data_IF_192773045436
#
_entry.id   IF_192773045436
#
_cell.length_a   1.000
_cell.length_b   1.000
_cell.length_c   1.000
_cell.angle_alpha   90.00
_cell.angle_beta   90.00
_cell.angle_gamma   90.00
#
_symmetry.space_group_name_H-M   'P 1'
#
loop_
_entity.id
_entity.type
_entity.pdbx_description
1 polymer ?
#
# COMPACT_ATOMS: atom_id res chain seq x y z
N UNK A 1 -35.35 -1.71 -12.42
CA UNK A 1 -36.00 -0.49 -12.10
C UNK A 1 -34.68 0.51 -12.13
N UNK A 2 -34.72 1.55 -12.49
CA UNK A 2 -33.91 2.48 -12.96
C UNK A 2 -33.80 3.21 -12.03
N UNK A 3 -32.13 2.88 -11.21
CA UNK A 3 -31.70 4.96 -10.43
C UNK A 3 -30.55 5.16 -11.45
N UNK A 4 -31.33 6.23 -12.12
CA UNK A 4 -30.47 6.97 -12.56
C UNK A 4 -29.23 7.66 -11.74
N UNK A 5 -28.00 7.03 -11.41
CA UNK A 5 -27.37 7.75 -11.02
C UNK A 5 -26.68 8.81 -11.46
N UNK A 6 -27.06 9.64 -11.10
CA UNK A 6 -26.63 11.15 -11.87
C UNK A 6 -24.49 10.79 -11.74
N UNK A 7 -24.32 10.75 -13.37
CA UNK A 7 -22.75 11.06 -13.56
C UNK A 7 -22.08 12.41 -13.35
N UNK A 8 -22.36 12.63 -12.18
CA UNK A 8 -21.86 14.23 -10.99
C UNK A 8 -21.36 14.00 -10.13
N UNK A 9 -20.76 12.75 -9.72
CA UNK A 9 -20.01 12.83 -8.39
C UNK A 9 -18.98 13.73 -8.99
N UNK A 10 -17.87 13.67 -9.44
CA UNK A 10 -17.03 14.31 -9.93
C UNK A 10 -15.54 13.37 -9.28
N UNK A 11 -15.38 14.85 -8.48
CA UNK A 11 -13.75 14.00 -7.92
C UNK A 11 -13.94 13.33 -6.46
N UNK A 12 -15.15 13.58 -5.82
CA UNK A 12 -16.01 12.94 -4.70
C UNK A 12 -16.44 11.43 -5.50
N UNK A 13 -16.72 11.20 -6.19
CA UNK A 13 -17.01 10.06 -7.01
C UNK A 13 -15.73 9.22 -7.24
N UNK A 14 -14.47 9.82 -7.72
CA UNK A 14 -13.35 9.16 -7.77
C UNK A 14 -12.27 8.81 -6.46
N UNK A 15 -12.79 9.72 -5.56
CA UNK A 15 -12.53 9.51 -4.28
C UNK A 15 -13.02 8.01 -3.42
N UNK A 16 -14.16 7.91 -4.04
CA UNK A 16 -15.08 6.56 -3.04
C UNK A 16 -14.24 5.57 -2.98
N UNK A 17 -14.26 4.64 -2.18
CA UNK A 17 -13.87 3.25 -2.39
C UNK A 17 -15.11 2.34 -2.46
N UNK A 18 -15.80 2.82 -1.77
CA UNK A 18 -17.29 1.63 -2.03
C UNK A 18 -17.59 1.13 -3.05
N UNK A 19 -17.39 2.04 -4.19
CA UNK A 19 -18.22 2.08 -4.92
C UNK A 19 -17.60 0.36 -6.34
N UNK A 20 -16.50 0.10 -5.94
CA UNK A 20 -15.75 -0.59 -7.08
C UNK A 20 -14.65 -1.82 -6.42
N UNK A 21 -15.63 -2.22 -4.78
CA UNK A 21 -14.81 -3.35 -4.86
C UNK A 21 -13.18 -3.48 -3.80
N UNK A 22 -12.63 -4.27 -3.66
CA UNK A 22 -11.70 -4.39 -2.89
C UNK A 22 -10.03 -3.92 -3.66
N UNK A 23 -10.37 -3.36 -5.11
CA UNK A 23 -9.48 -3.27 -6.56
C UNK A 23 -9.09 -1.60 -5.88
N UNK A 24 -9.81 -1.18 -6.02
CA UNK A 24 -10.11 0.32 -5.74
C UNK A 24 -8.88 0.74 -4.54
N UNK A 25 -9.87 0.01 -2.91
CA UNK A 25 -9.05 0.03 -2.12
C UNK A 25 -7.28 -0.04 -2.64
N UNK A 26 -6.76 -1.49 -2.56
CA UNK A 26 -6.16 -1.95 -3.45
C UNK A 26 -5.19 -0.89 -4.22
N UNK A 27 -5.06 -0.01 -5.07
CA UNK A 27 -5.15 1.00 -5.87
C UNK A 27 -4.87 2.06 -5.50
N UNK A 28 -5.82 2.66 -4.16
CA UNK A 28 -5.16 3.75 -3.17
C UNK A 28 -4.54 3.41 -2.52
N UNK A 29 -4.21 2.58 -1.68
CA UNK A 29 -3.07 1.65 -1.19
C UNK A 29 -1.53 2.06 -1.58
N UNK A 30 -1.75 1.45 -2.85
CA UNK A 30 -0.69 1.55 -4.04
C UNK A 30 0.26 2.87 -4.09
N UNK A 31 -0.86 3.84 -4.38
CA UNK A 31 -0.47 5.28 -4.66
C UNK A 31 0.42 6.40 -3.22
N UNK A 32 -0.95 5.75 -2.09
CA UNK A 32 -0.58 6.17 -1.20
C UNK A 32 0.69 5.97 -0.64
N UNK A 33 0.89 4.52 -0.97
CA UNK A 33 2.04 4.13 0.18
C UNK A 33 3.37 4.47 -0.74
N UNK A 34 3.38 4.38 -2.28
CA UNK A 34 4.16 5.03 -2.91
C UNK A 34 4.48 6.67 -2.61
N UNK A 35 3.68 7.38 -2.59
CA UNK A 35 4.01 8.59 -1.49
C UNK A 35 4.68 8.59 -0.36
N UNK A 36 3.80 8.01 0.27
CA UNK A 36 4.29 7.95 2.08
C UNK A 36 5.90 7.42 1.66
N UNK A 37 6.32 6.34 0.95
CA UNK A 37 7.49 5.94 1.12
C UNK A 37 8.46 7.03 0.03
N UNK A 38 8.03 7.85 -0.67
CA UNK A 38 8.95 8.31 -1.39
C UNK A 38 9.40 9.57 -0.35
N UNK A 39 8.13 9.98 0.30
CA UNK A 39 8.91 10.87 1.91
C UNK A 39 9.58 10.35 2.92
N UNK A 40 9.35 9.19 3.30
CA UNK A 40 10.58 8.61 3.77
C UNK A 40 11.72 7.87 3.34
N UNK A 41 11.75 8.01 2.07
CA UNK A 41 13.16 7.59 1.89
C UNK A 41 14.03 8.71 1.68
N UNK A 42 13.54 10.36 1.39
CA UNK A 42 14.06 11.45 1.20
C UNK A 42 14.58 11.57 3.33
N UNK A 43 13.62 11.28 3.95
CA UNK A 43 14.13 11.28 5.37
C UNK A 43 15.21 10.56 5.53
N UNK A 44 14.83 9.16 5.35
CA UNK A 44 16.05 8.15 5.21
C UNK A 44 17.33 8.42 4.93
N UNK A 45 17.69 8.70 3.75
CA UNK A 45 19.00 9.04 2.87
C UNK A 45 19.09 10.24 4.45
N UNK A 46 18.37 11.20 4.35
CA UNK A 46 19.16 12.07 5.71
C UNK A 46 19.48 11.75 7.22
N UNK A 47 18.59 10.96 7.31
CA UNK A 47 18.89 9.85 8.70
C UNK A 47 19.79 9.24 8.74
N UNK A 48 20.31 8.47 7.64
CA UNK A 48 21.44 7.61 7.43
C UNK A 48 22.66 8.19 7.03
N UNK A 49 22.15 10.02 6.67
CA UNK A 49 23.60 10.63 6.77
C UNK A 49 24.22 11.17 7.68
N UNK A 50 23.32 11.28 8.58
CA UNK A 50 23.63 12.00 10.47
C UNK A 50 24.99 10.83 10.75
N UNK A 51 25.50 9.62 10.24
CA UNK A 51 26.65 8.56 10.37
C UNK A 51 27.92 9.49 10.30
N UNK A 52 28.14 10.68 9.04
CA UNK A 52 29.31 11.57 8.73
C UNK A 52 29.02 12.90 9.64
N UNK A 53 28.35 12.77 10.49
CA UNK A 53 28.13 13.90 11.36
C UNK A 53 28.90 13.56 13.15
N UNK A 54 29.70 11.98 12.75
CA UNK A 54 30.45 11.52 14.34
C UNK A 54 28.84 11.12 14.91
N UNK A 55 29.36 10.56 16.48
CA UNK A 55 28.55 9.68 17.18
C UNK A 55 27.38 10.85 17.65
N UNK A 56 28.09 11.97 17.93
CA UNK A 56 26.51 13.16 18.48
C UNK A 56 25.23 13.13 17.44
N UNK A 57 26.09 13.58 16.39
CA UNK A 57 24.50 13.86 15.12
C UNK A 57 24.01 12.42 15.41
N UNK A 58 24.60 10.98 14.98
CA UNK A 58 23.97 9.95 15.02
C UNK A 58 22.96 9.65 16.07
N UNK A 59 23.29 9.73 17.48
CA UNK A 59 22.60 9.57 18.48
C UNK A 59 21.66 10.33 18.96
N UNK A 60 22.02 11.88 18.32
CA UNK A 60 20.48 12.69 18.13
C UNK A 60 19.86 12.41 17.15
N UNK A 61 19.60 11.27 16.43
CA UNK A 61 18.69 10.71 15.42
C UNK A 61 18.46 9.62 15.83
N UNK A 62 18.72 9.01 16.37
CA UNK A 62 18.63 7.66 17.30
C UNK A 62 17.92 7.42 18.60
N UNK A 63 17.87 8.98 19.18
CA UNK A 63 17.21 9.42 20.25
C UNK A 63 15.77 9.96 19.93
N UNK A 64 15.40 10.28 18.55
CA UNK A 64 14.31 11.15 18.00
C UNK A 64 13.31 9.54 17.05
N UNK A 65 14.43 8.71 16.59
CA UNK A 65 13.51 7.66 16.05
C UNK A 65 13.25 6.59 17.23
N UNK A 66 13.60 6.25 18.48
CA UNK A 66 13.47 5.81 19.69
C UNK A 66 12.38 5.68 20.31
N UNK A 67 11.76 7.26 19.74
CA UNK A 67 10.31 7.83 20.85
C UNK A 67 8.91 6.89 20.30
N UNK A 68 8.11 6.48 21.46
CA UNK A 68 7.06 5.76 21.11
C UNK A 68 6.08 6.22 20.25
N UNK A 69 6.02 7.67 19.33
CA UNK A 69 5.35 8.67 18.40
C UNK A 69 6.15 8.04 16.93
N UNK A 70 7.80 8.14 17.19
CA UNK A 70 8.12 7.80 15.88
C UNK A 70 8.44 5.85 15.75
N UNK A 71 8.16 5.02 16.87
CA UNK A 71 8.09 3.91 16.32
C UNK A 71 6.28 3.67 15.86
N UNK A 72 5.39 4.70 16.30
CA UNK A 72 4.44 4.05 15.11
C UNK A 72 4.05 4.79 13.98
N UNK A 73 5.13 5.84 13.52
CA UNK A 73 5.60 5.96 11.70
C UNK A 73 6.47 4.94 11.24
N UNK A 74 7.32 4.50 11.83
CA UNK A 74 8.22 3.03 11.62
C UNK A 74 7.33 2.29 11.26
N UNK A 75 6.13 1.39 12.37
CA UNK A 75 5.51 0.48 11.75
C UNK A 75 4.39 0.80 10.41
N UNK A 76 4.11 1.94 10.52
CA UNK A 76 3.26 2.75 9.23
C UNK A 76 4.12 2.27 7.88
N UNK A 77 5.87 2.97 8.16
CA UNK A 77 6.65 2.66 7.36
C UNK A 77 6.53 1.21 6.75
N UNK A 78 7.14 0.27 7.52
CA UNK A 78 6.90 -1.02 7.33
C UNK A 78 5.40 -2.08 6.49
N UNK A 79 4.40 -1.23 6.89
CA UNK A 79 3.14 -1.43 6.07
C UNK A 79 3.38 -1.23 4.58
N UNK A 80 3.56 0.11 4.76
CA UNK A 80 3.55 0.97 3.37
C UNK A 80 4.62 -0.19 2.58
N UNK A 81 5.63 -0.28 2.93
CA UNK A 81 7.10 -0.88 2.54
C UNK A 81 6.47 -2.20 1.60
N UNK A 82 6.00 -3.46 2.77
CA UNK A 82 5.44 -4.93 2.46
C UNK A 82 4.35 -4.26 1.43
N UNK A 83 2.81 -3.75 1.83
CA UNK A 83 2.33 -3.54 0.95
C UNK A 83 2.46 -3.20 -0.59
N UNK A 84 3.47 -1.80 -1.05
CA UNK A 84 3.67 -1.49 -1.86
C UNK A 84 4.34 -2.31 -2.40
N UNK A 85 5.38 -3.13 -2.14
CA UNK A 85 6.10 -3.57 -3.11
C UNK A 85 5.39 -5.38 -3.51
N UNK A 86 5.00 -6.02 -2.88
CA UNK A 86 4.06 -6.94 -3.30
C UNK A 86 2.62 -7.01 -4.14
N UNK A 87 2.03 -5.72 -3.70
CA UNK A 87 0.78 -5.54 -4.11
C UNK A 87 1.53 -4.91 -5.95
N UNK A 88 3.08 -4.20 -5.79
CA UNK A 88 3.73 -3.73 -6.86
C UNK A 88 3.89 -5.05 -7.58
N UNK A 89 4.21 -6.09 -7.25
CA UNK A 89 5.06 -7.28 -8.24
C UNK A 89 3.46 -8.16 -8.71
N UNK A 90 2.35 -8.33 -7.91
CA UNK A 90 0.62 -8.53 -8.33
C UNK A 90 0.64 -7.72 -9.71
N UNK A 91 0.42 -6.31 -9.65
CA UNK A 91 0.59 -5.54 -10.88
C UNK A 91 1.56 -6.08 -12.18
N UNK A 92 2.80 -6.35 -11.73
CA UNK A 92 4.25 -6.70 -12.54
C UNK A 92 3.71 -7.88 -13.28
N UNK A 93 3.56 -8.44 -12.62
CA UNK A 93 2.89 -10.01 -12.86
C UNK A 93 1.37 -10.11 -13.86
N UNK A 94 0.43 -9.19 -13.47
CA UNK A 94 -0.88 -9.24 -13.90
C UNK A 94 -0.39 -8.39 -15.76
N UNK A 95 0.50 -7.75 -15.31
CA UNK A 95 0.65 -7.06 -16.68
C UNK A 95 1.06 -7.97 -17.94
N UNK A 96 2.15 -9.19 -17.44
CA UNK A 96 2.43 -10.15 -18.01
C UNK A 96 1.09 -11.25 -17.97
N UNK A 97 0.12 -10.93 -17.76
CA UNK A 97 -1.13 -12.12 -18.00
C UNK A 97 -1.20 -13.16 -17.02
N UNK A 98 -0.34 -12.98 -15.26
CA UNK A 98 -0.58 -13.98 -14.45
C UNK A 98 -1.37 -12.93 -13.93
N UNK A 99 -1.86 -14.22 -13.13
CA UNK A 99 -2.79 -13.78 -12.08
C UNK A 99 -4.02 -13.66 -12.53
N UNK A 100 -4.25 -12.59 -13.88
CA UNK A 100 -5.54 -11.99 -14.28
C UNK A 100 -6.61 -13.46 -15.09
N UNK A 101 -7.63 -12.89 -15.35
CA UNK A 101 -8.44 -14.04 -16.43
C UNK A 101 -8.39 -13.27 -17.61
N UNK A 102 -8.99 -14.60 -18.49
CA UNK A 102 -8.48 -14.23 -19.61
C UNK A 102 -9.89 -13.90 -20.67
N UNK A 103 -9.21 -12.26 -21.50
CA UNK A 103 -10.54 -11.42 -22.12
C UNK A 103 -11.39 -12.40 -23.14
N UNK A 104 -12.84 -12.07 -22.49
CA UNK A 104 -13.86 -12.58 -22.69
C UNK A 104 -14.58 -11.39 -23.74
N UNK A 105 -15.39 -11.49 -24.49
CA UNK A 105 -16.42 -10.97 -24.96
C UNK A 105 -17.10 -10.03 -24.17
N UNK A 106 -16.97 -8.39 -24.55
CA UNK A 106 -17.89 -7.67 -23.60
C UNK A 106 -19.46 -7.68 -23.82
N UNK A 107 -20.01 -9.23 -23.71
CA UNK A 107 -21.55 -8.56 -23.98
C UNK A 107 -22.40 -8.10 -22.55
N UNK A 108 -23.29 -7.33 -23.04
CA UNK A 108 -23.81 -6.71 -21.38
C UNK A 108 -24.55 -7.94 -21.23
N UNK A 109 -24.60 -7.83 -19.34
CA UNK A 109 -24.09 -7.16 -18.71
C UNK A 109 -22.87 -7.44 -18.76
N UNK A 110 -22.11 -6.22 -18.38
CA UNK A 110 -20.57 -5.93 -18.71
C UNK A 110 -19.92 -6.78 -17.40
N UNK A 111 -19.56 -8.10 -17.18
CA UNK A 111 -18.76 -8.37 -16.59
C UNK A 111 -17.33 -9.04 -16.37
N UNK A 112 -16.32 -8.02 -15.52
CA UNK A 112 -14.75 -7.73 -15.88
C UNK A 112 -14.08 -9.27 -15.40
N UNK A 113 -13.74 -9.95 -16.69
CA UNK A 113 -13.12 -10.91 -16.63
C UNK A 113 -11.82 -11.39 -15.96
N UNK A 114 -11.33 -10.44 -16.29
CA UNK A 114 -9.62 -9.99 -15.28
C UNK A 114 -9.94 -10.12 -13.73
N UNK A 115 -11.19 -9.51 -13.36
CA UNK A 115 -11.21 -9.62 -11.79
C UNK A 115 -11.60 -10.62 -11.24
N UNK A 116 -10.92 -11.61 -11.52
CA UNK A 116 -11.27 -12.96 -11.05
C UNK A 116 -10.99 -13.57 -9.66
N UNK A 117 -11.31 -14.69 -8.70
CA UNK A 117 -11.14 -14.90 -7.58
C UNK A 117 -9.15 -15.26 -7.30
N UNK A 118 -8.65 -15.44 -8.07
CA UNK A 118 -6.79 -15.24 -7.88
C UNK A 118 -6.09 -13.75 -7.69
N UNK A 119 -6.88 -12.94 -8.85
CA UNK A 119 -6.50 -11.35 -8.45
C UNK A 119 -7.07 -11.20 -7.67
N UNK A 120 -7.67 -11.47 -6.61
CA UNK A 120 -8.78 -10.84 -5.73
C UNK A 120 -7.82 -11.81 -4.05
N UNK A 121 -7.40 -12.84 -3.72
CA UNK A 121 -6.60 -13.53 -3.41
C UNK A 121 -5.23 -12.91 -3.20
N UNK A 122 -4.74 -12.41 -4.35
CA UNK A 122 -3.37 -11.72 -4.45
C UNK A 122 -3.25 -10.62 -3.42
N UNK A 123 -4.45 -9.62 -3.86
CA UNK A 123 -4.73 -8.52 -3.08
C UNK A 123 -5.18 -8.76 -1.51
N UNK A 124 -5.92 -9.46 -1.00
CA UNK A 124 -5.82 -9.99 0.48
C UNK A 124 -4.41 -10.44 0.39
N UNK A 125 -3.53 -11.52 -0.18
CA UNK A 125 -2.44 -11.59 0.63
C UNK A 125 -1.11 -10.74 0.76
N UNK A 126 -1.60 -9.53 0.18
CA UNK A 126 -0.82 -8.37 0.24
C UNK A 126 -0.94 -7.63 1.32
N UNK A 127 -2.06 -7.59 1.85
CA UNK A 127 -3.03 -6.63 2.84
C UNK A 127 -2.18 -7.68 4.27
N UNK A 128 -2.67 -9.09 3.57
CA UNK A 128 -2.55 -10.12 5.37
C UNK A 128 -0.66 -9.98 5.14
N UNK A 129 -0.30 -9.98 4.15
CA UNK A 129 1.60 -10.04 4.46
C UNK A 129 2.17 -8.77 4.95
N UNK A 130 1.34 -7.63 4.54
CA UNK A 130 1.91 -6.06 5.22
C UNK A 130 1.28 -6.27 6.92
N UNK A 131 -0.09 -6.69 6.83
CA UNK A 131 -0.50 -6.56 8.26
C UNK A 131 0.32 -7.29 9.57
N UNK A 132 0.99 -8.72 8.71
CA UNK A 132 1.90 -9.51 9.89
C UNK A 132 3.37 -8.81 9.91
N UNK A 133 4.01 -8.05 8.91
CA UNK A 133 5.01 -7.45 9.32
C UNK A 133 4.78 -6.32 9.93
N UNK A 134 3.73 -5.89 10.01
CA UNK A 134 3.61 -4.57 10.85
C UNK A 134 3.58 -4.94 12.52
N UNK A 135 2.21 -5.98 12.35
CA UNK A 135 2.83 -6.89 14.14
C UNK A 135 4.16 -7.00 14.50
N UNK A 136 4.88 -7.84 13.54
CA UNK A 136 5.94 -8.23 13.90
C UNK A 136 6.96 -6.69 13.95
N UNK A 137 6.98 -5.72 13.63
CA UNK A 137 7.84 -4.56 13.39
C UNK A 137 6.91 -3.93 14.69
N UNK A 138 5.98 -4.25 15.45
CA UNK A 138 5.71 -3.33 16.37
C UNK A 138 6.48 -4.01 17.59
N UNK A 139 5.97 -5.30 17.55
CA UNK A 139 6.67 -6.10 18.74
C UNK A 139 8.52 -6.16 18.65
N UNK A 140 8.76 -5.88 17.88
CA UNK A 140 10.27 -5.83 17.60
C UNK A 140 10.78 -3.82 18.61
N UNK A 141 9.73 -3.18 17.92
CA UNK A 141 10.04 -1.92 18.34
C UNK A 141 9.53 -1.29 19.59
N UNK A 142 8.67 -2.56 20.29
CA UNK A 142 8.14 -2.14 21.24
C UNK A 142 8.95 -2.53 22.49
N UNK A 143 9.36 -3.22 21.84
CA UNK A 143 10.28 -4.83 23.01
C UNK A 143 8.73 -5.86 23.52
N UNK A 144 7.78 -6.21 23.03
CA UNK A 144 6.71 -6.88 23.59
C UNK A 144 6.50 -7.83 22.58
#
# INVERSE_FOLDING_TARGET
>A
MDSKKNNREGIGGMANPGRYGIERVAYWLMRLSGLGLLVYFIAHIYETSSILRGEVGWNELMAMTDTPEFHIVLIIVIGMCVFHTVNGIRVMLGHGGIGVGRPTRPDYPYEPASQNMRHKITIYSAIVLAAVAMIYGSTVLFGV
#
